data_IF_212612458039
#
_entry.id   IF_212612458039
#
_cell.length_a   1.000
_cell.length_b   1.000
_cell.length_c   1.000
_cell.angle_alpha   90.00
_cell.angle_beta   90.00
_cell.angle_gamma   90.00
#
_symmetry.space_group_name_H-M   'P 1'
#
loop_
_entity.id
_entity.type
_entity.pdbx_description
1 polymer ?
#
# COMPACT_ATOMS: atom_id res chain seq x y z
N UNK A 1 -8.07 14.81 -5.07
CA UNK A 1 -8.29 14.01 -4.89
C UNK A 1 -7.36 14.01 -3.75
N UNK A 2 -8.23 12.79 -2.45
CA UNK A 2 -7.07 12.62 -0.65
C UNK A 2 -6.46 11.54 -0.50
N UNK A 3 -5.51 11.97 -0.24
CA UNK A 3 -4.32 10.44 -0.29
C UNK A 3 -4.00 10.77 1.48
N UNK A 4 -4.43 9.76 1.68
CA UNK A 4 -4.48 9.26 3.20
C UNK A 4 -3.49 8.16 3.95
N UNK A 5 -2.58 8.02 4.22
CA UNK A 5 -1.87 7.09 5.05
C UNK A 5 -2.29 6.24 5.33
N UNK A 6 -1.60 4.71 5.54
CA UNK A 6 -2.63 3.67 6.65
C UNK A 6 -4.03 3.58 6.03
N UNK A 7 -4.65 4.02 5.30
CA UNK A 7 -6.25 3.98 5.51
C UNK A 7 -6.61 2.75 4.48
N UNK A 8 -7.51 1.57 4.87
CA UNK A 8 -7.65 1.14 3.74
C UNK A 8 -9.37 1.15 3.19
N UNK A 9 -9.21 0.35 1.98
CA UNK A 9 -11.22 0.45 1.45
C UNK A 9 -11.99 0.17 2.25
N UNK A 10 -12.86 0.54 2.39
CA UNK A 10 -14.02 0.35 3.33
C UNK A 10 -13.93 1.12 4.42
N UNK A 11 -12.78 1.89 4.84
CA UNK A 11 -13.02 2.34 6.46
C UNK A 11 -13.45 3.46 6.02
N UNK A 12 -14.31 4.04 7.66
CA UNK A 12 -14.23 5.84 8.04
C UNK A 12 -13.94 6.21 8.65
N UNK A 13 -13.21 7.49 8.77
CA UNK A 13 -11.93 8.18 8.82
C UNK A 13 -11.77 9.20 8.81
N UNK A 14 -11.69 10.00 10.36
CA UNK A 14 -11.43 11.27 9.81
C UNK A 14 -9.86 11.90 9.92
N UNK A 15 -10.50 13.16 8.64
CA UNK A 15 -8.88 13.53 8.15
C UNK A 15 -8.94 14.88 8.44
N UNK A 16 -7.55 15.30 9.14
CA UNK A 16 -7.43 16.44 9.11
C UNK A 16 -6.55 17.04 7.65
N UNK A 17 -6.74 18.22 6.94
CA UNK A 17 -6.01 18.53 6.05
C UNK A 17 -4.71 19.48 6.32
N UNK A 18 -3.52 19.23 6.16
CA UNK A 18 -2.83 19.94 6.33
C UNK A 18 -1.40 20.59 4.95
N UNK A 19 -1.80 20.12 4.26
CA UNK A 19 -1.40 19.92 2.83
C UNK A 19 -1.78 20.37 1.70
N UNK A 20 -1.83 20.79 0.86
CA UNK A 20 -2.55 21.04 -0.59
C UNK A 20 -0.98 20.50 -1.57
N UNK A 21 -0.95 19.87 -2.41
CA UNK A 21 -0.08 19.72 -3.58
C UNK A 21 -0.89 19.59 -4.93
N UNK A 22 0.10 19.94 -5.75
CA UNK A 22 -0.48 20.52 -7.36
C UNK A 22 -1.66 19.69 -7.93
N UNK A 23 -1.85 18.06 -7.71
CA UNK A 23 -3.15 17.74 -7.68
C UNK A 23 -3.39 16.26 -6.86
N UNK A 24 -3.51 16.84 -5.75
CA UNK A 24 -3.50 16.26 -4.49
C UNK A 24 -3.45 16.40 -3.04
N UNK A 25 -3.89 16.32 -2.41
CA UNK A 25 -4.28 17.23 -0.84
C UNK A 25 -3.88 15.67 -0.35
N UNK A 26 -2.55 16.15 0.79
CA UNK A 26 -2.26 15.17 1.46
C UNK A 26 -2.60 15.21 2.81
N UNK A 27 -2.88 14.38 4.10
CA UNK A 27 -3.97 14.32 5.00
C UNK A 27 -3.11 13.49 5.63
N UNK A 28 -3.00 14.12 7.27
CA UNK A 28 -3.33 13.03 8.22
C UNK A 28 -4.43 12.41 8.70
N UNK A 29 -4.43 10.95 9.05
CA UNK A 29 -5.67 10.65 9.80
C UNK A 29 -5.88 11.01 10.93
N UNK A 30 -6.29 11.77 11.44
CA UNK A 30 -6.87 12.23 13.40
C UNK A 30 -7.65 10.96 13.33
N UNK A 31 -7.86 9.60 13.55
CA UNK A 31 -8.67 8.97 13.63
C UNK A 31 -9.61 7.91 12.52
N UNK A 32 -9.18 6.53 12.73
CA UNK A 32 -10.38 5.61 12.38
C UNK A 32 -11.79 5.68 12.74
N UNK A 33 -12.62 5.88 12.39
CA UNK A 33 -14.35 6.08 13.10
C UNK A 33 -14.85 4.35 12.81
N UNK A 34 -14.93 3.62 11.52
CA UNK A 34 -15.19 2.25 11.35
C UNK A 34 -14.08 1.82 10.95
N UNK A 35 -13.44 0.77 11.42
CA UNK A 35 -12.13 -0.39 10.79
C UNK A 35 -13.06 -1.11 10.02
N UNK A 36 -12.27 -1.71 8.88
CA UNK A 36 -12.61 -2.87 8.44
C UNK A 36 -12.00 -4.00 8.85
N UNK A 37 -12.56 -4.78 9.45
CA UNK A 37 -12.37 -5.68 10.34
C UNK A 37 -11.53 -7.15 9.62
N UNK A 38 -12.20 -6.94 7.76
CA UNK A 38 -11.77 -8.01 6.87
C UNK A 38 -10.03 -7.79 6.35
N UNK A 39 -10.19 -6.43 5.75
CA UNK A 39 -8.41 -5.93 5.76
C UNK A 39 -8.08 -5.90 6.43
N UNK A 40 -8.18 -5.01 7.84
CA UNK A 40 -7.43 -4.55 8.83
C UNK A 40 -7.25 -5.34 10.09
N UNK A 41 -5.95 -5.97 10.20
CA UNK A 41 -5.32 -6.42 11.60
C UNK A 41 -3.91 -5.92 12.15
N UNK A 42 -4.56 -4.92 13.41
CA UNK A 42 -3.80 -4.15 14.06
C UNK A 42 -2.30 -5.33 14.55
N UNK A 43 -2.76 -6.76 14.84
CA UNK A 43 -2.14 -7.51 15.53
C UNK A 43 -0.48 -8.04 15.10
N UNK A 44 -0.95 -7.45 13.41
CA UNK A 44 0.45 -7.94 12.62
C UNK A 44 1.56 -6.90 13.53
N UNK A 45 0.82 -5.70 13.79
CA UNK A 45 2.02 -4.65 13.54
C UNK A 45 3.06 -4.72 14.89
N UNK A 46 3.98 -5.13 14.45
CA UNK A 46 4.70 -5.46 15.41
C UNK A 46 5.95 -4.72 15.53
N UNK A 47 6.11 -3.66 14.76
CA UNK A 47 7.05 -2.67 14.79
C UNK A 47 6.32 -1.12 15.53
N UNK A 48 7.13 -0.98 16.66
CA UNK A 48 6.70 0.29 17.40
C UNK A 48 6.68 1.82 17.24
N UNK A 49 7.86 1.95 15.73
CA UNK A 49 8.22 2.94 14.79
C UNK A 49 6.92 3.08 13.57
N UNK A 50 5.97 2.11 13.50
CA UNK A 50 5.05 1.94 12.44
C UNK A 50 4.28 3.21 12.57
N UNK A 51 4.42 4.04 11.02
CA UNK A 51 3.25 4.96 11.08
C UNK A 51 4.25 6.15 11.00
N UNK A 52 5.29 6.13 11.69
CA UNK A 52 6.68 7.13 11.66
C UNK A 52 7.58 7.10 10.99
N UNK A 53 8.03 5.60 10.81
CA UNK A 53 9.03 5.09 10.12
C UNK A 53 8.42 5.04 8.67
N UNK A 54 8.99 5.86 7.87
CA UNK A 54 8.56 4.90 6.11
C UNK A 54 9.23 3.77 5.65
N UNK A 55 9.48 3.01 6.39
CA UNK A 55 9.77 1.74 6.12
C UNK A 55 8.87 0.38 5.47
N UNK A 56 7.66 0.64 6.69
CA UNK A 56 6.56 -0.48 6.09
C UNK A 56 5.52 0.37 5.96
N UNK A 57 4.35 0.39 4.77
CA UNK A 57 3.29 0.72 4.14
C UNK A 57 1.89 -0.12 4.42
N UNK A 58 2.10 -1.22 4.66
CA UNK A 58 1.06 -2.71 4.38
C UNK A 58 0.99 -3.21 5.89
N UNK A 59 1.90 -2.99 6.96
CA UNK A 59 1.67 -3.86 7.80
C UNK A 59 0.42 -4.20 8.64
N UNK A 60 -0.63 -3.22 8.69
CA UNK A 60 -1.76 -3.19 9.36
C UNK A 60 -2.49 -4.04 8.38
N UNK A 61 -2.29 -4.87 7.56
CA UNK A 61 -3.15 -5.11 6.40
C UNK A 61 -2.93 -6.78 6.57
N UNK A 62 -4.18 -7.67 6.42
CA UNK A 62 -4.53 -9.11 6.70
C UNK A 62 -3.51 -9.27 5.14
N UNK A 63 -2.70 -10.88 5.33
CA UNK A 63 -1.87 -11.80 4.61
C UNK A 63 -2.84 -11.88 2.79
N UNK A 64 -4.06 -12.55 3.09
CA UNK A 64 -4.83 -12.92 2.17
C UNK A 64 -5.09 -11.67 1.10
N UNK A 65 -5.51 -10.45 1.83
CA UNK A 65 -5.89 -9.49 0.47
C UNK A 65 -4.26 -9.00 -0.27
N UNK A 66 -3.25 -9.12 0.52
CA UNK A 66 -1.86 -8.35 -0.22
C UNK A 66 -1.47 -8.61 -1.42
N UNK A 67 -1.59 -9.99 -1.83
CA UNK A 67 -1.54 -10.56 -3.11
C UNK A 67 -2.22 -9.71 -4.37
N UNK A 68 -3.87 -9.67 -3.80
CA UNK A 68 -4.54 -9.23 -4.97
C UNK A 68 -4.44 -7.95 -4.86
N UNK A 69 -4.00 -7.03 -4.00
CA UNK A 69 -3.74 -5.36 -4.62
C UNK A 69 -2.38 -5.28 -4.95
N UNK A 70 -1.39 -6.56 -5.23
CA UNK A 70 0.18 -6.09 -5.94
C UNK A 70 -0.53 -6.18 -7.21
N UNK A 71 -1.41 -7.42 -7.64
CA UNK A 71 -1.63 -7.90 -8.79
C UNK A 71 -2.70 -6.97 -9.97
N UNK A 72 -3.59 -6.10 -8.94
CA UNK A 72 -4.83 -5.32 -9.62
C UNK A 72 -3.60 -3.85 -10.63
N UNK A 73 -2.91 -3.35 -9.53
CA UNK A 73 -1.92 -2.39 -10.53
C UNK A 73 -1.24 -2.71 -11.52
N UNK A 74 -0.95 -4.21 -11.93
CA UNK A 74 -0.15 -5.05 -12.86
C UNK A 74 -1.40 -5.19 -14.09
N UNK A 75 -2.29 -5.44 -13.91
CA UNK A 75 -3.51 -5.69 -14.75
C UNK A 75 -3.73 -4.19 -15.65
N UNK A 76 -3.67 -3.25 -14.73
CA UNK A 76 -3.86 -1.57 -15.18
C UNK A 76 -3.27 -1.43 -15.92
N UNK A 77 -2.16 -1.87 -15.32
CA UNK A 77 -0.84 -1.31 -16.57
C UNK A 77 -0.95 -1.57 -18.04
N UNK A 78 -0.90 -2.86 -17.90
CA UNK A 78 -0.79 -3.77 -19.31
C UNK A 78 -2.16 -3.39 -19.66
N UNK A 79 -3.28 -3.48 -19.52
CA UNK A 79 -4.39 -2.30 -20.41
C UNK A 79 -4.06 -1.54 -20.75
N UNK A 80 -3.33 -0.01 -20.00
CA UNK A 80 -3.07 1.51 -20.28
C UNK A 80 -2.14 1.60 -20.82
N UNK A 81 -1.15 0.96 -20.74
CA UNK A 81 0.09 0.77 -21.44
C UNK A 81 -0.04 1.16 -23.10
N UNK A 82 0.42 2.29 -23.88
CA UNK A 82 -0.03 2.22 -25.15
C UNK A 82 1.38 2.03 -25.91
N UNK A 83 2.69 1.74 -24.98
CA UNK A 83 3.89 1.12 -25.32
C UNK A 83 4.07 -0.41 -25.69
N UNK A 84 3.41 -1.33 -25.17
CA UNK A 84 3.14 -2.57 -25.55
C UNK A 84 2.81 -2.68 -26.92
N UNK A 85 2.50 -2.13 -27.90
CA UNK A 85 2.23 -2.73 -29.19
C UNK A 85 1.26 -3.88 -29.09
N UNK A 86 0.55 -4.21 -28.21
CA UNK A 86 -0.73 -5.39 -27.56
C UNK A 86 -1.88 -4.02 -28.92
N UNK A 87 -2.38 -5.32 -29.86
CA UNK A 87 -3.38 -4.52 -30.03
C UNK A 87 -4.34 -4.42 -29.15
N UNK A 88 -5.42 -2.98 -29.06
CA UNK A 88 -6.48 -3.17 -28.34
C UNK A 88 -7.36 -4.41 -27.65
N UNK A 89 -7.32 -5.28 -28.86
CA UNK A 89 -8.08 -6.66 -28.57
C UNK A 89 -7.23 -7.65 -28.41
N UNK A 90 -5.92 -7.77 -28.48
CA UNK A 90 -5.15 -8.59 -28.11
C UNK A 90 -5.45 -8.84 -26.59
N UNK A 91 -5.87 -10.17 -26.61
CA UNK A 91 -5.82 -10.91 -25.13
C UNK A 91 -4.56 -11.22 -24.68
N UNK A 92 -4.34 -10.88 -23.80
CA UNK A 92 -3.18 -10.51 -22.45
C UNK A 92 -3.19 -11.46 -22.05
N UNK A 93 -1.70 -12.59 -21.99
CA UNK A 93 -2.20 -13.90 -21.41
C UNK A 93 -2.57 -13.57 -19.72
N UNK A 94 -3.04 -14.53 -19.02
CA UNK A 94 -3.42 -14.51 -17.71
C UNK A 94 -2.04 -14.27 -16.71
N UNK A 95 -2.39 -13.12 -15.99
CA UNK A 95 -1.65 -13.03 -14.79
C UNK A 95 -1.55 -13.82 -13.87
N UNK A 96 -1.12 -14.74 -13.81
CA UNK A 96 -0.74 -15.34 -12.21
C UNK A 96 -0.82 -15.00 -10.74
N UNK A 97 -1.27 -15.44 -9.90
CA UNK A 97 -0.62 -15.14 -8.59
C UNK A 97 0.69 -14.55 -8.27
N UNK A 98 0.17 -13.87 -7.32
CA UNK A 98 1.70 -13.18 -6.87
C UNK A 98 2.11 -14.13 -5.82
N UNK A 99 3.23 -14.95 -5.85
CA UNK A 99 4.05 -15.63 -5.08
C UNK A 99 4.79 -15.02 -3.45
N UNK A 100 3.84 -15.76 -2.74
CA UNK A 100 4.00 -15.19 -1.18
C UNK A 100 5.62 -15.28 -0.97
N UNK A 101 6.22 -14.62 0.29
CA UNK A 101 7.15 -14.89 0.61
C UNK A 101 7.02 -15.43 1.71
N UNK A 102 8.12 -16.64 1.85
CA UNK A 102 8.43 -17.17 2.89
C UNK A 102 8.75 -17.14 4.50
N UNK A 103 9.12 -15.88 4.50
CA UNK A 103 9.29 -15.27 5.50
C UNK A 103 8.52 -13.44 5.18
N UNK A 104 7.35 -13.36 6.16
CA UNK A 104 7.15 -12.05 6.65
C UNK A 104 7.67 -11.10 7.69
N UNK A 105 8.15 -11.12 8.18
CA UNK A 105 9.11 -10.20 9.13
C UNK A 105 11.02 -10.67 9.27
N UNK A 106 11.53 -9.58 9.21
CA UNK A 106 12.63 -9.90 9.48
C UNK A 106 13.31 -10.39 8.56
N UNK A 107 12.96 -10.28 7.41
CA UNK A 107 13.41 -10.94 5.88
C UNK A 107 14.47 -10.15 5.25
N UNK A 108 14.23 -8.84 5.54
CA UNK A 108 15.50 -7.91 5.42
C UNK A 108 16.79 -8.02 5.90
N UNK A 109 18.17 -8.26 5.35
CA UNK A 109 19.05 -8.71 5.82
C UNK A 109 20.00 -7.58 6.13
N UNK A 110 19.82 -6.69 5.51
CA UNK A 110 20.65 -4.75 5.50
C UNK A 110 19.61 -3.75 5.84
N UNK A 111 19.98 -2.83 6.68
CA UNK A 111 18.93 -1.90 6.87
C UNK A 111 20.11 -0.45 6.59
N UNK A 112 19.73 0.18 5.99
CA UNK A 112 20.54 1.93 6.02
C UNK A 112 19.75 3.08 6.60
N UNK A 113 20.16 3.16 8.32
CA UNK A 113 19.87 4.39 8.82
C UNK A 113 20.02 5.37 8.14
N UNK A 114 19.09 6.61 8.22
CA UNK A 114 19.38 8.02 7.38
C UNK A 114 20.17 8.37 9.00
N UNK A 115 21.29 9.18 8.98
CA UNK A 115 22.17 10.07 10.32
C UNK A 115 22.48 10.81 9.66
N UNK A 116 22.16 12.25 10.69
CA UNK A 116 22.15 13.74 10.62
C UNK A 116 23.58 13.73 11.27
N UNK A 117 24.41 14.19 10.39
CA UNK A 117 25.87 14.22 10.57
C UNK A 117 26.00 15.31 11.65
N UNK A 118 27.13 15.99 12.75
CA UNK A 118 26.78 16.39 13.72
C UNK A 118 26.82 17.76 13.17
#
# INVERSE_FOLDING_TARGET
VVVVPFALPGETIRVKVYRKCSNAFRRRSAGITTPNLELRDNSRVQCKYFGTCGGCQYQVRGHSPLTLHISRPLHRCYRTEKQLNLKRDATLPPIESTMPTPKQYNYRTKIAPHFEAP
#
